data_IF_613644695146
#
_entry.id   IF_613644695146
#
_cell.length_a   1.000
_cell.length_b   1.000
_cell.length_c   1.000
_cell.angle_alpha   90.00
_cell.angle_beta   90.00
_cell.angle_gamma   90.00
#
_symmetry.space_group_name_H-M   'P 1'
#
loop_
_entity.id
_entity.type
_entity.pdbx_description
1 polymer ?
#
# COMPACT_ATOMS: atom_id res chain seq x y z
N UNK A 1 31.41 30.82 -16.40
CA UNK A 1 31.38 29.47 -14.95
C UNK A 1 30.03 28.51 -15.17
N UNK A 2 30.25 27.49 -15.57
CA UNK A 2 29.56 26.38 -15.86
C UNK A 2 28.08 25.82 -14.58
N UNK A 3 27.31 26.64 -14.57
CA UNK A 3 25.68 26.09 -13.36
C UNK A 3 25.87 24.83 -13.54
N UNK A 4 26.13 23.93 -13.74
CA UNK A 4 26.00 22.26 -13.86
C UNK A 4 27.44 21.78 -13.27
N UNK A 5 28.60 22.83 -12.62
CA UNK A 5 30.11 22.20 -12.08
C UNK A 5 29.91 22.77 -10.33
N UNK A 6 28.69 23.30 -10.38
CA UNK A 6 28.81 24.39 -9.07
C UNK A 6 27.81 23.32 -7.90
N UNK A 7 28.02 23.25 -6.24
CA UNK A 7 27.34 22.27 -5.58
C UNK A 7 25.82 23.05 -5.98
N UNK A 8 25.22 22.38 -5.27
CA UNK A 8 23.68 22.56 -4.89
C UNK A 8 23.90 23.76 -3.96
N UNK A 9 24.37 24.16 -2.93
CA UNK A 9 24.60 24.67 -2.05
C UNK A 9 25.00 26.10 -2.40
N UNK A 10 26.13 26.11 -3.65
CA UNK A 10 26.67 27.38 -4.05
C UNK A 10 25.79 28.12 -5.19
N UNK A 11 25.20 26.90 -5.60
CA UNK A 11 23.58 27.36 -6.53
C UNK A 11 22.44 27.82 -5.61
N UNK A 12 22.50 27.46 -4.68
CA UNK A 12 21.25 27.90 -3.76
C UNK A 12 21.31 28.90 -3.31
N UNK A 13 22.85 29.51 -2.80
CA UNK A 13 23.26 30.71 -2.47
C UNK A 13 23.09 31.76 -3.85
N UNK A 14 23.29 31.33 -4.69
CA UNK A 14 23.55 32.52 -6.44
C UNK A 14 22.03 32.77 -6.58
N UNK A 15 20.86 31.22 -5.92
CA UNK A 15 19.69 32.32 -6.43
C UNK A 15 18.56 32.91 -5.28
N UNK A 16 19.59 33.13 -4.25
CA UNK A 16 19.25 33.72 -3.21
C UNK A 16 19.98 35.19 -3.10
N UNK A 17 20.91 35.40 -3.71
CA UNK A 17 21.84 36.33 -3.93
C UNK A 17 21.05 37.83 -4.30
N UNK A 18 19.77 37.44 -4.69
CA UNK A 18 18.97 38.82 -5.32
C UNK A 18 20.08 39.62 -6.33
N UNK A 19 20.76 38.77 -7.03
CA UNK A 19 21.90 39.23 -8.35
C UNK A 19 20.43 38.62 -9.92
N UNK A 20 21.16 39.33 -11.26
CA UNK A 20 20.24 38.93 -11.96
C UNK A 20 20.75 37.43 -12.74
N UNK A 21 21.70 36.42 -11.88
CA UNK A 21 22.32 35.44 -12.52
C UNK A 21 22.65 34.16 -11.21
N UNK A 22 22.31 33.56 -11.21
CA UNK A 22 21.11 32.70 -12.70
C UNK A 22 19.65 33.29 -12.03
N UNK A 23 18.89 33.75 -13.21
CA UNK A 23 17.68 34.36 -12.99
C UNK A 23 16.31 33.08 -12.89
N UNK A 24 15.29 33.76 -12.58
CA UNK A 24 14.10 32.73 -12.53
C UNK A 24 13.97 31.71 -13.62
N UNK A 25 14.26 32.39 -14.71
CA UNK A 25 13.99 31.22 -15.97
C UNK A 25 15.34 29.77 -15.77
N UNK A 26 16.33 30.08 -15.32
CA UNK A 26 16.96 29.16 -15.27
C UNK A 26 16.61 28.25 -13.61
N UNK A 27 15.86 28.98 -12.92
CA UNK A 27 15.10 28.16 -11.71
C UNK A 27 14.33 27.41 -12.23
N UNK A 28 13.29 28.22 -12.74
CA UNK A 28 12.14 26.98 -13.76
C UNK A 28 12.33 25.76 -14.69
N UNK A 29 13.50 26.22 -15.52
CA UNK A 29 14.82 25.02 -15.95
C UNK A 29 15.04 23.86 -15.00
N UNK A 30 15.78 24.36 -14.03
CA UNK A 30 16.13 23.41 -12.89
C UNK A 30 15.00 22.80 -12.54
N UNK A 31 14.11 22.99 -11.99
CA UNK A 31 12.83 22.27 -11.62
C UNK A 31 12.37 21.76 -12.34
N UNK A 32 12.50 21.74 -13.71
CA UNK A 32 12.07 20.63 -14.90
C UNK A 32 13.12 19.94 -15.24
N UNK A 33 14.05 19.95 -14.56
CA UNK A 33 14.96 18.86 -14.67
C UNK A 33 14.79 18.24 -13.61
N UNK A 34 14.87 18.55 -12.24
CA UNK A 34 15.00 17.62 -11.10
C UNK A 34 12.74 17.11 -11.52
N UNK A 35 12.03 17.63 -11.97
CA UNK A 35 10.77 16.65 -12.36
C UNK A 35 11.42 15.46 -13.36
N UNK A 36 12.37 16.11 -14.55
CA UNK A 36 12.34 14.58 -15.33
C UNK A 36 13.34 13.48 -14.71
N UNK A 37 14.16 13.99 -13.78
CA UNK A 37 14.68 13.05 -13.07
C UNK A 37 13.86 12.23 -12.05
N UNK A 38 13.17 12.66 -11.07
CA UNK A 38 12.20 11.86 -10.34
C UNK A 38 11.31 10.86 -11.49
N UNK A 39 10.85 11.59 -12.63
CA UNK A 39 9.93 10.86 -13.61
C UNK A 39 10.70 9.83 -14.05
N UNK A 40 11.71 9.62 -14.55
CA UNK A 40 12.82 8.67 -15.19
C UNK A 40 13.38 7.68 -13.97
N UNK A 41 13.30 7.85 -12.83
CA UNK A 41 13.72 6.81 -11.57
C UNK A 41 12.37 6.53 -11.69
N UNK A 42 11.28 6.96 -11.37
CA UNK A 42 10.06 5.83 -10.85
C UNK A 42 9.63 4.89 -12.32
N UNK A 43 9.78 5.62 -13.32
CA UNK A 43 10.06 4.76 -14.63
C UNK A 43 11.02 3.80 -14.74
N UNK A 44 11.92 3.70 -14.24
CA UNK A 44 12.92 2.69 -13.86
C UNK A 44 12.91 1.78 -13.08
N UNK A 45 12.19 1.75 -12.09
CA UNK A 45 11.35 1.51 -10.68
C UNK A 45 10.32 0.83 -11.46
N UNK A 46 9.99 0.99 -11.87
CA UNK A 46 8.57 -0.17 -12.71
C UNK A 46 8.87 -0.86 -13.63
N UNK A 47 9.41 -0.63 -14.68
CA UNK A 47 10.17 -1.45 -15.51
C UNK A 47 10.83 -3.10 -15.21
N UNK A 48 11.68 -2.94 -13.82
CA UNK A 48 12.05 -3.36 -12.80
C UNK A 48 10.94 -4.97 -12.10
N UNK A 49 9.51 -4.65 -12.29
CA UNK A 49 8.78 -5.37 -11.38
C UNK A 49 7.52 -6.16 -12.40
N UNK A 50 7.83 -7.26 -12.81
CA UNK A 50 7.08 -8.18 -13.30
C UNK A 50 5.66 -7.79 -13.79
N UNK A 51 4.99 -7.19 -12.27
CA UNK A 51 3.38 -7.20 -12.25
C UNK A 51 2.87 -6.21 -13.62
N UNK A 52 3.85 -4.86 -13.95
CA UNK A 52 3.56 -3.78 -14.31
C UNK A 52 4.17 -3.61 -16.17
N UNK A 53 4.15 -5.08 -16.28
CA UNK A 53 4.68 -5.40 -17.75
C UNK A 53 3.89 -5.04 -18.75
N UNK A 54 2.70 -4.89 -18.59
CA UNK A 54 1.48 -4.07 -19.86
C UNK A 54 1.77 -2.99 -19.65
N UNK A 55 2.92 -2.27 -19.01
CA UNK A 55 2.45 -0.84 -19.69
C UNK A 55 4.17 -0.39 -20.34
N UNK A 56 5.27 -1.67 -20.48
CA UNK A 56 6.55 -1.68 -20.31
C UNK A 56 6.78 -0.76 -21.96
N UNK A 57 6.19 -0.73 -22.66
CA UNK A 57 6.03 -0.41 -24.27
C UNK A 57 6.14 1.08 -24.06
N UNK A 58 5.17 2.00 -23.64
CA UNK A 58 5.16 3.38 -23.21
C UNK A 58 5.88 3.94 -22.01
N UNK A 59 6.05 3.06 -21.53
CA UNK A 59 7.14 3.73 -20.50
C UNK A 59 8.46 3.49 -20.69
N UNK A 60 9.03 2.70 -21.67
CA UNK A 60 10.16 3.16 -22.36
C UNK A 60 10.32 4.21 -23.53
N UNK A 61 9.00 4.18 -23.93
CA UNK A 61 9.17 5.68 -25.20
C UNK A 61 9.13 6.80 -24.12
N UNK A 62 8.48 7.41 -23.23
CA UNK A 62 8.90 7.79 -22.09
C UNK A 62 9.95 8.17 -21.76
N UNK A 63 10.75 7.39 -21.01
CA UNK A 63 12.23 7.03 -20.61
C UNK A 63 12.79 7.92 -21.55
N UNK A 64 13.04 7.14 -22.86
CA UNK A 64 13.85 7.77 -24.06
C UNK A 64 13.53 9.16 -24.35
N UNK A 65 12.30 9.57 -24.33
CA UNK A 65 11.66 10.78 -24.49
C UNK A 65 12.19 12.48 -23.41
N UNK A 66 12.67 11.39 -22.07
CA UNK A 66 12.97 12.13 -20.81
C UNK A 66 13.93 12.47 -21.53
N UNK A 67 15.34 11.19 -21.33
CA UNK A 67 16.45 10.97 -21.62
C UNK A 67 17.53 11.76 -22.47
N UNK A 68 17.20 11.42 -24.00
CA UNK A 68 17.65 11.61 -24.99
C UNK A 68 17.00 13.37 -25.42
N UNK A 69 16.11 13.59 -25.24
CA UNK A 69 15.75 15.05 -25.59
C UNK A 69 15.56 16.05 -24.22
N UNK A 70 14.38 15.60 -23.32
CA UNK A 70 13.53 16.88 -22.74
C UNK A 70 14.98 17.26 -21.65
N UNK A 71 15.51 16.41 -20.91
CA UNK A 71 16.63 16.50 -19.78
C UNK A 71 18.00 17.26 -20.81
N UNK A 72 18.50 16.84 -21.44
CA UNK A 72 19.35 17.57 -22.13
C UNK A 72 19.21 19.03 -22.63
N UNK A 73 17.69 19.20 -23.32
CA UNK A 73 17.06 20.25 -23.27
C UNK A 73 17.10 21.31 -22.28
N UNK A 74 16.59 20.80 -21.03
CA UNK A 74 16.00 21.66 -20.50
C UNK A 74 17.89 22.03 -19.64
N UNK A 75 18.48 21.24 -19.43
CA UNK A 75 20.54 21.30 -19.26
C UNK A 75 20.57 22.68 -19.97
N UNK A 76 20.90 22.80 -21.30
CA UNK A 76 21.21 23.72 -22.04
C UNK A 76 20.36 24.87 -21.69
N UNK A 77 18.96 24.89 -21.65
CA UNK A 77 18.24 26.27 -20.84
C UNK A 77 18.26 26.86 -19.86
N UNK A 78 18.78 25.94 -19.11
CA UNK A 78 19.10 25.96 -17.46
C UNK A 78 20.60 27.21 -17.60
N UNK A 79 21.27 27.01 -18.09
CA UNK A 79 22.50 27.36 -18.68
C UNK A 79 22.61 28.72 -19.64
N UNK A 80 21.48 28.69 -20.69
CA UNK A 80 21.48 29.55 -22.01
C UNK A 80 20.44 30.91 -21.38
N UNK A 81 19.70 30.79 -20.52
CA UNK A 81 18.70 31.64 -20.06
C UNK A 81 19.66 32.74 -19.22
N UNK A 82 20.30 32.03 -18.40
CA UNK A 82 21.43 32.62 -17.58
C UNK A 82 22.25 33.41 -18.43
N UNK A 83 22.65 32.78 -19.39
CA UNK A 83 23.82 33.81 -20.25
C UNK A 83 22.98 34.68 -21.18
N UNK A 84 21.60 34.26 -21.92
CA UNK A 84 21.58 35.13 -22.74
C UNK A 84 20.35 36.66 -21.79
N UNK A 85 19.99 36.68 -20.71
CA UNK A 85 19.51 37.62 -20.00
C UNK A 85 20.41 38.50 -19.63
N UNK A 86 21.83 37.88 -19.12
CA UNK A 86 23.19 38.86 -18.61
C UNK A 86 23.28 39.57 -19.86
N UNK A 87 23.25 39.04 -21.12
CA UNK A 87 23.22 40.28 -21.93
C UNK A 87 22.20 41.24 -21.79
N UNK A 88 20.99 41.42 -21.67
CA UNK A 88 20.03 42.13 -21.48
C UNK A 88 20.58 43.17 -20.51
N UNK A 89 20.87 42.87 -19.45
CA UNK A 89 21.06 43.60 -17.83
C UNK A 89 22.31 44.29 -18.65
N UNK A 90 23.16 43.81 -18.93
CA UNK A 90 24.46 44.42 -19.44
C UNK A 90 24.28 45.68 -20.65
N UNK A 91 23.63 45.69 -21.04
CA UNK A 91 22.89 47.01 -22.28
C UNK A 91 22.20 47.79 -21.12
N UNK A 92 21.34 47.68 -20.31
CA UNK A 92 20.78 48.08 -19.52
C UNK A 92 21.43 49.01 -18.46
N UNK A 93 22.44 48.76 -17.93
CA UNK A 93 23.55 49.25 -17.63
C UNK A 93 24.60 49.61 -18.06
N UNK A 94 24.91 49.67 -19.50
CA UNK A 94 25.70 50.75 -20.23
C UNK A 94 24.74 51.37 -20.60
N UNK A 95 23.53 51.63 -20.91
CA UNK A 95 22.50 52.64 -21.19
C UNK A 95 22.34 53.21 -20.20
N UNK A 96 21.95 52.92 -18.82
CA UNK A 96 22.07 53.99 -17.66
C UNK A 96 22.94 54.99 -17.18
N UNK A 97 24.66 54.32 -18.28
CA UNK A 97 25.83 55.18 -17.25
C UNK A 97 26.47 56.28 -18.46
N UNK A 98 25.17 55.85 -19.84
CA UNK A 98 25.73 56.82 -21.40
C UNK A 98 25.07 58.24 -21.24
N UNK A 99 26.05 59.56 -21.05
CA UNK A 99 25.82 60.70 -21.28
C UNK A 99 25.15 60.96 -22.43
N UNK A 100 25.49 60.51 -23.80
CA UNK A 100 24.96 60.86 -24.86
C UNK A 100 23.62 60.06 -25.25
N UNK A 101 22.32 61.00 -25.65
CA UNK A 101 20.94 60.50 -25.80
C UNK A 101 21.01 59.54 -26.95
N UNK A 102 21.64 59.54 -27.84
CA UNK A 102 21.36 59.24 -29.52
C UNK A 102 22.24 57.81 -29.38
N UNK A 103 23.26 57.52 -28.09
CA UNK A 103 23.99 56.24 -28.16
C UNK A 103 23.30 55.51 -26.56
N UNK A 104 22.84 56.50 -25.53
CA UNK A 104 21.60 55.54 -24.81
C UNK A 104 20.42 55.37 -25.72
N UNK A 105 19.32 55.89 -26.47
CA UNK A 105 18.48 55.45 -27.45
C UNK A 105 18.92 54.22 -27.94
N UNK A 106 20.41 53.84 -28.81
CA UNK A 106 20.77 52.80 -29.80
C UNK A 106 20.87 51.32 -28.44
N UNK A 107 21.42 51.68 -27.47
CA UNK A 107 21.70 50.55 -26.35
C UNK A 107 20.49 49.99 -25.64
N UNK A 108 19.33 51.29 -25.56
CA UNK A 108 17.81 50.72 -25.14
C UNK A 108 17.40 49.97 -26.37
N UNK A 109 17.54 49.82 -27.55
CA UNK A 109 16.84 48.98 -28.38
C UNK A 109 17.78 47.82 -28.91
N UNK A 110 19.23 48.20 -28.46
CA UNK A 110 19.68 46.93 -28.46
C UNK A 110 19.31 45.54 -26.73
N UNK A 111 19.14 46.42 -26.02
CA UNK A 111 18.07 45.25 -24.79
C UNK A 111 17.43 44.98 -25.15
N UNK A 112 16.48 45.96 -25.98
CA UNK A 112 15.02 45.14 -26.44
C UNK A 112 15.02 44.00 -27.24
N UNK A 113 16.03 43.87 -27.97
CA UNK A 113 16.33 42.32 -29.18
C UNK A 113 16.77 42.05 -28.25
N UNK A 114 17.87 41.96 -27.48
CA UNK A 114 18.48 40.72 -26.91
C UNK A 114 17.03 40.45 -25.78
N UNK A 115 16.50 40.93 -25.85
CA UNK A 115 15.26 40.70 -24.27
C UNK A 115 14.31 40.09 -25.72
N UNK A 116 13.85 40.26 -26.56
CA UNK A 116 13.19 39.40 -27.42
C UNK A 116 13.83 37.82 -27.76
N UNK A 117 14.82 37.78 -27.59
CA UNK A 117 15.56 36.36 -27.91
C UNK A 117 14.94 35.58 -26.21
N UNK A 118 15.30 36.56 -25.04
CA UNK A 118 15.60 35.98 -23.79
C UNK A 118 13.85 35.44 -23.25
N UNK A 119 13.04 35.98 -24.20
CA UNK A 119 11.47 35.85 -23.99
C UNK A 119 11.36 34.21 -24.72
N UNK A 120 11.72 33.44 -25.85
CA UNK A 120 11.92 32.37 -26.38
C UNK A 120 12.39 31.25 -25.44
N UNK A 121 13.12 31.39 -24.70
CA UNK A 121 13.46 30.84 -23.74
C UNK A 121 12.97 30.23 -22.58
N UNK A 122 12.31 30.67 -21.91
CA UNK A 122 11.11 30.33 -20.78
C UNK A 122 9.70 29.65 -21.79
N UNK A 123 9.53 30.27 -22.82
CA UNK A 123 8.90 29.00 -23.63
C UNK A 123 8.97 27.54 -24.12
N UNK A 124 10.35 27.30 -24.74
CA UNK A 124 10.53 26.21 -24.37
C UNK A 124 10.93 25.45 -23.12
N UNK A 125 11.30 26.01 -21.96
CA UNK A 125 11.31 25.00 -20.74
C UNK A 125 10.02 25.08 -20.16
N UNK A 126 8.86 25.26 -20.53
CA UNK A 126 7.37 25.45 -20.42
C UNK A 126 6.90 24.30 -21.13
N UNK A 127 6.98 24.24 -22.38
CA UNK A 127 6.38 23.27 -23.25
C UNK A 127 7.17 21.83 -22.93
N UNK A 128 8.53 22.31 -22.13
CA UNK A 128 9.33 20.81 -22.19
C UNK A 128 8.72 20.20 -20.62
N UNK A 129 8.39 21.17 -19.98
CA UNK A 129 7.51 21.22 -18.58
C UNK A 129 6.05 20.69 -18.50
N UNK A 130 5.47 20.96 -19.49
CA UNK A 130 4.05 20.62 -20.00
C UNK A 130 3.88 18.94 -20.46
N UNK A 131 5.11 18.88 -21.33
CA UNK A 131 5.44 17.32 -21.74
C UNK A 131 5.52 16.49 -20.29
N UNK A 132 6.47 16.87 -19.44
CA UNK A 132 6.92 16.54 -18.51
C UNK A 132 5.79 15.73 -17.42
N UNK A 133 5.09 16.76 -17.61
CA UNK A 133 3.67 16.99 -16.48
C UNK A 133 2.37 15.81 -17.24
N UNK A 134 2.51 15.71 -18.52
CA UNK A 134 1.73 14.58 -18.95
C UNK A 134 1.98 13.49 -18.64
N UNK A 135 3.47 13.47 -18.92
CA UNK A 135 3.63 12.03 -19.01
C UNK A 135 4.10 11.31 -17.16
N UNK A 136 3.85 12.27 -16.48
CA UNK A 136 3.82 12.38 -15.04
C UNK A 136 2.75 11.71 -14.45
N UNK A 137 1.39 12.30 -14.99
CA UNK A 137 0.13 12.26 -14.90
C UNK A 137 0.26 10.69 -15.21
N UNK A 138 0.60 10.10 -16.40
CA UNK A 138 0.54 8.87 -16.95
C UNK A 138 1.45 7.72 -15.62
N UNK A 139 2.64 8.34 -15.71
CA UNK A 139 3.70 7.25 -14.26
C UNK A 139 2.79 7.54 -12.86
N UNK A 140 2.01 8.13 -12.80
CA UNK A 140 1.34 8.45 -11.35
C UNK A 140 0.59 7.10 -11.60
N UNK A 141 -0.52 7.26 -12.52
CA UNK A 141 -1.32 6.00 -12.71
C UNK A 141 -0.99 4.93 -12.99
N UNK A 142 0.13 4.43 -13.41
CA UNK A 142 0.12 3.33 -14.14
C UNK A 142 1.99 2.37 -13.80
N UNK A 143 2.77 3.73 -13.04
CA UNK A 143 3.73 3.26 -12.89
C UNK A 143 3.80 2.63 -11.36
N UNK A 144 5.05 2.48 -10.63
CA UNK A 144 5.52 1.45 -9.40
C UNK A 144 4.25 2.52 -8.42
N UNK A 145 3.37 1.76 -8.09
CA UNK A 145 2.50 2.28 -6.83
C UNK A 145 2.79 2.93 -5.49
N UNK A 146 4.19 2.17 -5.48
CA UNK A 146 4.89 2.25 -4.30
C UNK A 146 5.64 3.81 -3.99
N UNK A 147 6.11 4.52 -5.26
CA UNK A 147 6.77 5.60 -5.82
C UNK A 147 6.02 6.69 -6.32
N UNK A 148 4.74 6.82 -6.63
CA UNK A 148 3.66 7.41 -6.45
C UNK A 148 3.65 8.71 -6.01
N UNK A 149 4.18 9.02 -4.83
CA UNK A 149 4.81 10.23 -3.84
C UNK A 149 6.29 10.99 -5.14
N UNK A 150 7.24 10.12 -5.85
CA UNK A 150 8.06 10.82 -6.43
C UNK A 150 7.25 11.26 -8.34
N UNK A 151 6.08 10.68 -8.73
CA UNK A 151 5.43 11.01 -9.59
C UNK A 151 4.80 12.30 -9.22
N UNK A 152 4.05 12.21 -8.65
CA UNK A 152 3.22 13.96 -7.55
C UNK A 152 4.42 15.07 -7.61
N UNK A 153 5.29 14.77 -6.88
CA UNK A 153 6.33 15.82 -7.13
C UNK A 153 7.22 16.36 -8.60
N UNK A 154 7.21 15.59 -9.27
CA UNK A 154 7.23 15.21 -10.76
C UNK A 154 6.38 16.04 -11.56
N UNK A 155 5.49 15.66 -11.19
CA UNK A 155 3.96 16.73 -12.03
C UNK A 155 4.26 17.89 -11.33
N UNK A 156 3.95 17.82 -9.97
CA UNK A 156 3.89 18.90 -9.36
C UNK A 156 4.87 20.01 -9.88
N UNK A 157 6.16 19.98 -9.55
CA UNK A 157 7.15 20.30 -9.49
C UNK A 157 7.17 21.02 -11.51
N UNK A 158 6.63 20.52 -12.45
CA UNK A 158 6.67 20.63 -14.04
C UNK A 158 5.84 21.22 -14.01
N UNK A 159 4.53 21.16 -13.30
CA UNK A 159 3.15 22.72 -13.44
C UNK A 159 3.96 24.04 -13.15
N UNK A 160 4.70 24.02 -11.42
CA UNK A 160 4.99 25.36 -11.02
C UNK A 160 6.15 25.80 -11.96
N UNK A 161 6.77 25.43 -12.58
CA UNK A 161 7.81 25.54 -14.07
C UNK A 161 6.76 26.35 -14.49
N UNK A 162 6.19 25.66 -15.46
CA UNK A 162 5.28 26.35 -16.47
C UNK A 162 4.68 27.69 -15.70
N UNK A 163 3.85 28.10 -14.53
CA UNK A 163 3.34 28.60 -14.00
C UNK A 163 4.81 29.98 -14.01
N UNK A 164 5.95 29.60 -13.58
CA UNK A 164 6.97 30.39 -13.33
C UNK A 164 7.51 31.41 -14.35
N UNK A 165 7.57 30.09 -15.94
CA UNK A 165 7.57 30.84 -17.19
C UNK A 165 6.81 31.65 -17.61
N UNK A 166 5.61 31.43 -17.77
CA UNK A 166 4.14 32.39 -17.98
C UNK A 166 4.47 33.55 -17.42
N UNK A 167 4.44 33.97 -15.87
CA UNK A 167 5.11 34.93 -14.99
C UNK A 167 6.21 35.92 -16.02
N UNK A 168 6.98 35.21 -16.49
CA UNK A 168 8.64 35.70 -16.65
C UNK A 168 8.10 36.40 -17.67
N UNK A 169 7.53 35.48 -18.57
CA UNK A 169 7.51 36.21 -20.44
C UNK A 169 6.90 37.40 -20.54
N UNK A 170 5.70 36.93 -19.31
CA UNK A 170 4.50 38.40 -19.41
C UNK A 170 5.35 39.97 -18.97
N UNK A 171 5.85 39.79 -17.78
CA UNK A 171 6.92 40.65 -17.32
C UNK A 171 8.28 41.11 -18.19
N UNK A 172 8.66 40.46 -18.95
CA UNK A 172 9.54 40.63 -20.06
C UNK A 172 8.60 41.20 -21.32
N UNK A 173 7.21 41.14 -21.33
CA UNK A 173 6.62 41.80 -22.30
C UNK A 173 6.31 43.12 -21.86
N UNK A 174 5.74 43.66 -20.81
CA UNK A 174 5.37 45.33 -19.96
C UNK A 174 7.16 45.77 -20.59
N UNK A 175 7.88 45.69 -20.83
CA UNK A 175 9.28 46.28 -20.91
C UNK A 175 9.53 46.64 -22.64
N UNK A 176 8.38 46.40 -23.66
CA UNK A 176 8.21 47.04 -24.79
C UNK A 176 6.90 48.27 -24.92
N UNK A 177 7.14 49.05 -26.10
CA UNK A 177 6.24 49.97 -26.18
C UNK A 177 5.42 49.79 -27.18
N UNK A 178 4.20 50.86 -27.39
CA UNK A 178 3.66 51.00 -28.66
C UNK A 178 4.04 50.58 -30.05
N UNK A 179 5.47 50.75 -30.70
CA UNK A 179 5.88 50.66 -31.62
C UNK A 179 6.35 48.96 -31.62
N UNK A 180 6.26 48.33 -30.96
CA UNK A 180 6.26 47.08 -31.27
C UNK A 180 5.26 46.04 -30.75
N UNK A 181 4.05 46.82 -30.56
CA UNK A 181 3.18 46.25 -30.42
C UNK A 181 2.62 44.98 -31.10
N UNK A 182 2.54 45.16 -32.29
CA UNK A 182 2.05 43.22 -33.04
C UNK A 182 3.34 42.39 -32.76
N UNK A 183 4.63 42.37 -32.25
CA UNK A 183 5.39 42.02 -31.72
C UNK A 183 4.91 41.41 -30.34
N UNK A 184 4.10 42.14 -29.43
CA UNK A 184 3.97 42.26 -27.92
C UNK A 184 2.79 41.11 -28.18
N UNK A 185 1.92 41.82 -28.74
CA UNK A 185 0.26 40.86 -29.22
C UNK A 185 0.72 39.53 -29.49
N UNK A 186 1.89 38.84 -30.56
CA UNK A 186 2.22 37.48 -30.87
C UNK A 186 2.74 36.64 -29.77
N UNK A 187 3.02 37.59 -28.79
CA UNK A 187 3.85 36.70 -27.55
C UNK A 187 2.55 36.42 -26.32
N UNK A 188 1.92 37.64 -26.39
CA UNK A 188 1.03 37.40 -25.29
C UNK A 188 -0.19 36.14 -25.74
N UNK A 189 -0.64 36.22 -27.70
CA UNK A 189 -1.49 34.91 -28.00
C UNK A 189 -0.50 33.94 -27.15
N UNK A 190 0.67 33.47 -27.51
CA UNK A 190 1.58 32.57 -27.54
C UNK A 190 0.99 32.04 -26.00
N UNK A 191 1.49 32.73 -24.91
CA UNK A 191 1.00 32.67 -23.53
C UNK A 191 -0.09 31.83 -23.56
N UNK A 192 -1.33 33.02 -23.89
CA UNK A 192 -2.46 32.52 -23.37
C UNK A 192 -3.16 30.79 -23.82
N UNK A 193 -2.09 30.72 -24.58
CA UNK A 193 -2.87 29.10 -25.22
C UNK A 193 -1.37 28.38 -23.57
N UNK A 194 -0.30 29.13 -24.06
CA UNK A 194 0.19 27.89 -22.65
C UNK A 194 -0.62 28.54 -21.30
N UNK A 195 -1.07 28.91 -21.20
CA UNK A 195 -1.69 29.42 -19.62
C UNK A 195 -3.16 28.57 -19.73
N UNK A 196 -3.46 27.95 -20.55
CA UNK A 196 -4.76 27.06 -21.13
C UNK A 196 -4.46 25.82 -20.61
N UNK A 197 -2.69 25.13 -20.94
CA UNK A 197 -2.14 24.43 -20.53
C UNK A 197 -2.03 24.07 -19.22
N UNK A 198 -1.60 25.38 -18.73
CA UNK A 198 -1.28 25.21 -17.58
C UNK A 198 -2.64 25.17 -16.40
N UNK A 199 -3.27 25.79 -16.87
CA UNK A 199 -4.63 25.45 -15.98
C UNK A 199 -5.37 23.81 -16.04
N UNK A 200 -5.19 23.46 -17.33
CA UNK A 200 -5.57 22.15 -17.24
C UNK A 200 -4.45 20.72 -16.46
N UNK A 201 -3.28 21.12 -16.64
CA UNK A 201 -2.55 20.14 -15.91
C UNK A 201 -2.28 20.77 -14.46
N UNK A 202 -2.51 21.87 -13.74
CA UNK A 202 -2.88 22.13 -12.09
C UNK A 202 -3.98 21.80 -12.28
N UNK A 203 -4.88 21.44 -12.70
CA UNK A 203 -6.38 20.56 -12.30
C UNK A 203 -5.78 19.34 -11.86
N UNK A 204 -5.51 18.96 -13.16
CA UNK A 204 -4.52 17.14 -13.01
C UNK A 204 -3.56 16.60 -12.25
N UNK A 205 -2.70 18.37 -11.65
CA UNK A 205 -1.74 17.89 -10.61
C UNK A 205 -2.96 17.88 -8.74
N UNK A 206 -3.97 18.67 -8.87
CA UNK A 206 -5.05 18.59 -7.81
C UNK A 206 -5.72 17.00 -7.66
N UNK A 207 -5.81 16.65 -9.18
CA UNK A 207 -6.89 15.34 -9.14
C UNK A 207 -5.95 14.23 -8.99
N UNK A 208 -4.98 14.08 -9.00
CA UNK A 208 -3.76 12.99 -8.19
C UNK A 208 -3.70 12.97 -6.80
N UNK A 209 -3.58 14.16 -6.39
CA UNK A 209 -3.92 13.80 -4.64
C UNK A 209 -5.62 13.60 -4.42
N UNK A 210 -6.50 14.17 -4.85
CA UNK A 210 -7.58 13.65 -4.62
C UNK A 210 -7.37 11.73 -4.50
N UNK A 211 -6.92 11.18 -5.46
CA UNK A 211 -6.89 9.96 -6.01
C UNK A 211 -6.32 9.23 -4.16
N UNK A 212 -5.22 9.59 -4.41
CA UNK A 212 -4.56 9.69 -2.67
C UNK A 212 -5.31 9.62 -1.45
N UNK A 213 -6.12 10.39 -1.76
CA UNK A 213 -7.24 11.18 -0.48
C UNK A 213 -8.67 10.02 -0.35
N UNK A 214 -9.00 9.71 -1.47
CA UNK A 214 -9.87 8.70 -1.57
C UNK A 214 -9.65 7.44 -1.52
N UNK A 215 -8.37 6.97 -2.16
CA UNK A 215 -7.89 5.25 -1.30
C UNK A 215 -7.48 5.30 -0.19
N UNK A 216 -7.71 6.27 0.71
CA UNK A 216 -7.48 6.16 2.50
C UNK A 216 -8.83 6.29 2.82
N UNK A 217 -9.64 7.04 2.23
CA UNK A 217 -10.91 7.51 2.78
C UNK A 217 -11.31 5.31 2.85
N UNK A 218 -11.41 5.09 1.71
CA UNK A 218 -11.91 3.92 1.62
C UNK A 218 -11.49 2.87 2.51
N UNK A 219 -10.50 3.01 3.62
CA UNK A 219 -9.69 2.18 4.32
C UNK A 219 -10.79 2.62 5.63
N UNK A 220 -11.25 3.85 6.32
CA UNK A 220 -11.63 3.99 7.25
C UNK A 220 -12.79 3.38 7.53
N UNK A 221 -13.93 3.12 6.48
CA UNK A 221 -14.87 2.38 7.82
C UNK A 221 -13.81 0.84 8.42
N UNK A 222 -13.01 0.17 7.58
CA UNK A 222 -12.33 -0.92 8.33
C UNK A 222 -11.43 -0.68 9.76
N UNK A 223 -10.93 0.61 9.48
CA UNK A 223 -9.93 1.18 10.86
C UNK A 223 -10.80 0.84 11.63
N UNK A 224 -11.77 2.03 11.63
CA UNK A 224 -12.73 2.37 12.79
C UNK A 224 -13.49 1.52 13.35
N UNK A 225 -13.69 0.33 12.14
CA UNK A 225 -14.43 -1.11 13.45
C UNK A 225 -13.39 -1.97 14.32
N UNK A 226 -11.99 -1.86 13.39
CA UNK A 226 -10.73 -2.43 14.24
C UNK A 226 -10.79 -2.00 15.20
N UNK A 227 -10.59 -1.23 15.46
CA UNK A 227 -10.49 0.21 16.73
C UNK A 227 -11.33 -0.12 17.71
N UNK A 228 -12.31 -0.43 17.32
CA UNK A 228 -13.90 -0.59 18.14
C UNK A 228 -13.67 -1.88 18.64
N UNK A 229 -13.26 -2.82 17.96
CA UNK A 229 -13.15 -4.27 18.30
C UNK A 229 -12.07 -4.57 19.31
N UNK A 230 -10.97 -4.57 19.48
CA UNK A 230 -10.20 -4.18 19.93
C UNK A 230 -10.24 -2.96 21.43
N UNK A 231 -11.01 -1.93 21.32
CA UNK A 231 -11.51 -0.52 22.38
C UNK A 231 -12.43 -1.59 23.17
N UNK A 232 -12.97 -2.76 22.86
CA UNK A 232 -14.50 -3.54 23.06
C UNK A 232 -14.02 -4.64 23.86
N UNK A 233 -12.05 -5.62 23.35
CA UNK A 233 -12.17 -6.76 24.01
C UNK A 233 -10.65 -7.16 24.15
N UNK A 234 -9.42 -6.29 24.13
CA UNK A 234 -7.92 -5.77 23.95
C UNK A 234 -7.82 -5.84 25.84
N UNK A 235 -7.15 -6.88 26.38
CA UNK A 235 -6.91 -6.54 27.86
C UNK A 235 -8.24 -6.52 28.62
N UNK A 236 -9.20 -7.24 28.66
CA UNK A 236 -10.83 -7.30 29.16
C UNK A 236 -10.33 -8.29 30.09
N UNK A 237 -10.92 -8.47 31.30
CA UNK A 237 -11.13 -9.47 31.75
C UNK A 237 -12.46 -10.37 31.64
N UNK A 238 -12.56 -11.60 31.71
CA UNK A 238 -14.36 -12.30 31.55
C UNK A 238 -14.87 -12.17 30.07
N UNK A 239 -13.71 -11.78 29.38
CA UNK A 239 -14.29 -11.72 27.95
C UNK A 239 -15.32 -12.77 27.27
N UNK A 240 -16.09 -12.87 26.63
CA UNK A 240 -17.10 -13.82 25.98
C UNK A 240 -16.36 -13.86 24.43
N UNK A 241 -15.14 -15.30 24.86
CA UNK A 241 -14.32 -15.22 23.13
C UNK A 241 -15.14 -15.93 22.01
N UNK A 242 -16.52 -16.44 22.44
CA UNK A 242 -16.92 -16.68 21.33
C UNK A 242 -17.57 -15.50 20.09
N UNK A 243 -18.35 -15.10 21.29
CA UNK A 243 -18.63 -13.16 20.78
C UNK A 243 -18.05 -12.19 20.23
N UNK A 244 -16.37 -12.52 20.85
CA UNK A 244 -15.14 -11.76 20.17
C UNK A 244 -15.08 -12.27 18.55
N UNK A 245 -15.17 -13.29 18.44
CA UNK A 245 -14.57 -14.30 17.01
C UNK A 245 -15.62 -13.88 16.05
N UNK A 246 -16.75 -13.92 16.63
CA UNK A 246 -18.43 -13.78 16.10
C UNK A 246 -18.03 -11.98 15.31
N UNK A 247 -17.64 -11.01 16.37
CA UNK A 247 -17.60 -9.76 16.03
C UNK A 247 -16.40 -9.83 14.91
N UNK A 248 -15.31 -10.56 14.94
CA UNK A 248 -14.38 -10.16 14.09
C UNK A 248 -14.93 -10.87 13.06
N UNK A 249 -15.18 -11.95 13.01
CA UNK A 249 -15.92 -12.65 11.58
C UNK A 249 -16.82 -12.05 10.87
N UNK A 250 -17.81 -11.37 11.59
CA UNK A 250 -18.61 -10.27 10.46
C UNK A 250 -18.41 -9.07 10.01
N UNK A 251 -17.07 -8.62 10.94
CA UNK A 251 -16.49 -7.45 10.66
C UNK A 251 -15.76 -7.29 9.29
N UNK A 252 -14.94 -8.39 9.22
CA UNK A 252 -13.82 -9.32 8.38
C UNK A 252 -14.55 -9.48 6.81
N UNK A 253 -15.98 -10.06 7.01
CA UNK A 253 -16.97 -10.15 6.44
C UNK A 253 -17.34 -9.11 5.53
N UNK A 254 -18.09 -8.24 6.38
CA UNK A 254 -18.15 -7.03 5.51
C UNK A 254 -17.47 -6.13 5.26
N UNK A 255 -15.83 -5.93 5.15
CA UNK A 255 -15.02 -5.67 4.81
C UNK A 255 -14.19 -6.28 3.66
N UNK A 256 -14.45 -7.55 3.20
CA UNK A 256 -13.54 -8.77 2.50
C UNK A 256 -13.20 -8.03 1.34
N UNK A 257 -14.18 -7.41 0.69
CA UNK A 257 -13.40 -7.13 -0.92
C UNK A 257 -12.21 -5.94 -0.50
N UNK A 258 -12.40 -5.11 0.30
CA UNK A 258 -11.09 -4.47 1.01
C UNK A 258 -10.01 -4.61 1.50
N UNK A 259 -10.43 -6.02 1.90
CA UNK A 259 -9.36 -7.01 2.36
C UNK A 259 -8.47 -7.59 1.65
N UNK A 260 -9.00 -8.41 0.77
CA UNK A 260 -8.82 -9.31 -0.92
C UNK A 260 -9.04 -8.47 -1.71
N UNK A 261 -7.63 -7.85 -2.23
CA UNK A 261 -8.35 -6.45 -3.52
C UNK A 261 -8.26 -7.95 -5.08
N UNK A 262 -7.40 -8.69 -5.01
CA UNK A 262 -7.31 -9.30 -6.00
C UNK A 262 -8.08 -10.64 -6.29
N UNK A 263 -8.65 -11.47 -4.93
CA UNK A 263 -9.42 -12.68 -5.22
C UNK A 263 -10.14 -12.49 -3.47
N UNK A 264 -11.12 -12.02 -3.91
CA UNK A 264 -12.43 -11.85 -2.93
C UNK A 264 -12.70 -13.30 -2.47
N UNK A 265 -12.80 -13.57 -0.92
CA UNK A 265 -13.80 -14.44 -0.62
C UNK A 265 -15.01 -14.48 -1.23
N UNK A 266 -15.32 -15.87 -1.28
CA UNK A 266 -17.06 -15.90 -2.18
C UNK A 266 -17.88 -16.68 -1.22
N UNK A 267 -17.18 -17.41 -0.55
CA UNK A 267 -18.47 -17.65 1.05
C UNK A 267 -17.69 -17.42 2.45
N UNK A 268 -18.58 -17.55 3.41
CA UNK A 268 -18.21 -17.34 5.09
C UNK A 268 -16.74 -17.86 5.36
N UNK A 269 -16.99 -19.08 4.93
CA UNK A 269 -15.60 -19.87 5.26
C UNK A 269 -14.40 -19.41 4.86
N UNK A 270 -14.31 -18.80 4.18
CA UNK A 270 -12.85 -18.48 2.76
C UNK A 270 -12.07 -17.23 3.86
N UNK A 271 -13.58 -16.45 5.05
CA UNK A 271 -12.14 -15.51 5.49
C UNK A 271 -11.85 -16.35 6.71
N UNK A 272 -11.69 -16.97 6.80
CA UNK A 272 -11.00 -17.95 7.95
C UNK A 272 -9.70 -18.25 8.09
N UNK A 273 -9.30 -17.15 7.19
CA UNK A 273 -7.63 -17.36 7.26
C UNK A 273 -7.04 -15.97 8.19
N UNK A 274 -6.25 -16.59 9.22
CA UNK A 274 -5.41 -15.55 10.11
C UNK A 274 -4.71 -14.85 9.82
N UNK A 275 -3.33 -15.70 9.12
CA UNK A 275 -2.72 -15.03 8.30
C UNK A 275 -3.02 -13.48 7.19
N UNK A 276 -3.72 -13.87 6.97
CA UNK A 276 -4.32 -12.83 6.16
C UNK A 276 -4.67 -11.73 6.95
N UNK A 277 -5.57 -12.01 7.67
CA UNK A 277 -6.20 -11.10 9.15
C UNK A 277 -4.73 -10.21 9.69
N UNK A 278 -3.97 -11.18 10.30
CA UNK A 278 -2.71 -10.83 10.67
C UNK A 278 -2.19 -9.43 10.13
N UNK A 279 -1.47 -9.79 8.76
CA UNK A 279 -1.35 -9.30 7.50
C UNK A 279 -1.99 -7.79 7.54
N UNK A 280 -3.32 -8.13 6.59
CA UNK A 280 -3.62 -6.94 6.20
C UNK A 280 -4.60 -6.50 6.83
N UNK A 281 -5.48 -6.74 8.12
CA UNK A 281 -6.29 -5.81 9.04
C UNK A 281 -5.61 -5.29 10.39
N UNK A 282 -4.65 -6.09 10.94
CA UNK A 282 -3.59 -5.82 11.85
C UNK A 282 -2.18 -5.23 11.50
N UNK A 283 -1.73 -5.28 10.36
CA UNK A 283 -0.68 -5.20 10.42
C UNK A 283 0.30 -5.58 11.02
N UNK A 284 0.84 -6.99 11.01
CA UNK A 284 1.40 -8.14 11.52
C UNK A 284 2.45 -7.93 10.29
N UNK A 285 3.80 -8.32 10.39
CA UNK A 285 4.55 -9.00 9.61
C UNK A 285 4.17 -10.45 9.92
N UNK A 286 3.87 -11.61 8.50
CA UNK A 286 3.09 -13.15 9.32
C UNK A 286 4.78 -13.64 8.45
N UNK A 287 5.66 -14.32 9.52
CA UNK A 287 6.24 -15.68 8.51
C UNK A 287 5.49 -16.91 8.81
N UNK A 288 6.19 -17.71 7.99
CA UNK A 288 6.15 -18.95 7.85
C UNK A 288 7.11 -19.87 7.58
N UNK A 289 8.54 -20.18 8.40
CA UNK A 289 9.74 -19.88 8.25
C UNK A 289 10.14 -21.04 9.92
N UNK A 290 11.01 -22.23 9.29
CA UNK A 290 11.25 -23.30 10.04
C UNK A 290 12.43 -23.09 11.12
N UNK A 291 13.27 -21.78 11.73
CA UNK A 291 13.99 -21.45 12.27
C UNK A 291 13.69 -20.26 12.88
N UNK A 292 12.77 -20.23 13.96
CA UNK A 292 12.57 -18.83 15.20
C UNK A 292 13.39 -19.69 16.97
N UNK A 293 14.80 -20.25 16.54
CA UNK A 293 14.83 -20.76 17.69
C UNK A 293 15.53 -19.57 18.44
N UNK A 294 14.44 -19.25 19.68
CA UNK A 294 15.29 -18.96 21.30
C UNK A 294 16.47 -18.92 21.70
N UNK A 295 17.51 -18.20 21.65
CA UNK A 295 18.82 -18.68 22.63
C UNK A 295 18.41 -18.59 24.21
N UNK A 296 18.36 -19.48 24.63
CA UNK A 296 18.22 -19.55 25.94
C UNK A 296 19.65 -20.10 26.72
N UNK A 297 19.93 -19.49 27.84
CA UNK A 297 21.25 -19.07 28.32
C UNK A 297 21.85 -20.26 28.51
N UNK A 298 21.56 -21.58 27.95
CA UNK A 298 22.38 -23.15 28.15
C UNK A 298 22.53 -23.51 26.99
N UNK A 299 22.38 -22.45 25.96
CA UNK A 299 22.79 -22.86 24.58
C UNK A 299 22.16 -24.14 23.64
N UNK A 300 20.91 -24.21 24.26
CA UNK A 300 19.97 -25.08 23.73
C UNK A 300 18.73 -24.29 23.12
N UNK A 301 18.47 -24.56 21.43
CA UNK A 301 17.48 -23.76 20.49
C UNK A 301 15.98 -24.88 21.09
N UNK A 302 15.20 -24.19 22.09
CA UNK A 302 13.95 -24.76 21.65
C UNK A 302 13.57 -24.59 20.11
N UNK A 303 12.72 -24.92 19.29
CA UNK A 303 11.74 -25.46 18.70
C UNK A 303 10.22 -24.95 18.94
N UNK A 304 9.73 -23.53 19.03
CA UNK A 304 8.57 -22.90 19.35
C UNK A 304 7.85 -23.19 18.19
N UNK A 305 6.54 -23.59 18.48
CA UNK A 305 5.16 -23.64 17.04
C UNK A 305 4.94 -22.00 16.60
N UNK A 306 4.76 -20.69 17.42
CA UNK A 306 4.47 -19.63 17.30
C UNK A 306 4.97 -18.94 18.47
N UNK A 307 5.47 -17.98 18.14
CA UNK A 307 5.70 -16.85 18.44
C UNK A 307 5.01 -15.38 17.86
N UNK A 308 3.99 -14.53 18.66
CA UNK A 308 3.79 -12.79 18.73
C UNK A 308 4.59 -11.83 19.64
N UNK A 309 5.27 -11.08 18.62
CA UNK A 309 5.81 -10.03 19.08
C UNK A 309 4.95 -8.68 18.88
N UNK A 310 4.04 -8.58 19.97
CA UNK A 310 2.64 -7.61 19.81
C UNK A 310 3.32 -5.63 19.50
N UNK A 311 4.92 -5.32 19.88
CA UNK A 311 5.63 -3.98 19.91
C UNK A 311 6.10 -4.06 18.33
N UNK A 312 6.42 -5.19 17.78
CA UNK A 312 7.69 -4.98 16.46
C UNK A 312 6.78 -5.73 15.42
N UNK A 313 5.44 -6.02 16.18
CA UNK A 313 3.82 -6.27 14.90
C UNK A 313 4.59 -7.76 14.20
N UNK A 314 5.71 -8.31 14.72
CA UNK A 314 5.66 -9.83 14.00
C UNK A 314 5.13 -10.54 14.35
N UNK A 315 4.58 -12.00 14.07
CA UNK A 315 4.21 -13.26 13.89
C UNK A 315 5.02 -14.38 13.23
N UNK A 316 5.01 -15.26 14.00
CA UNK A 316 6.38 -16.51 12.95
C UNK A 316 5.67 -17.81 13.56
N UNK A 317 4.97 -18.59 12.72
CA UNK A 317 4.92 -19.71 12.54
C UNK A 317 5.75 -20.85 12.04
N UNK A 318 6.38 -21.51 12.71
CA UNK A 318 6.85 -22.51 12.46
C UNK A 318 6.38 -23.81 11.31
N UNK A 319 7.10 -23.96 10.06
CA UNK A 319 7.15 -24.30 8.68
C UNK A 319 6.68 -25.91 9.13
N UNK A 320 7.76 -26.40 10.20
CA UNK A 320 8.06 -27.81 10.81
C UNK A 320 6.61 -28.55 11.07
N UNK A 321 5.56 -28.26 11.15
CA UNK A 321 4.17 -28.92 11.94
C UNK A 321 3.41 -29.02 9.89
N UNK A 322 2.27 -29.85 10.37
CA UNK A 322 1.25 -30.03 9.32
C UNK A 322 0.68 -28.30 9.21
N UNK A 323 -0.06 -28.35 7.89
CA UNK A 323 -1.00 -27.17 7.59
C UNK A 323 -1.59 -27.07 8.78
N UNK A 324 -2.40 -27.61 9.14
CA UNK A 324 -3.58 -27.71 10.12
C UNK A 324 -2.87 -27.16 11.89
N UNK A 325 -1.93 -27.39 12.43
CA UNK A 325 -1.19 -27.04 12.85
C UNK A 325 -0.30 -25.49 12.94
N UNK A 326 0.09 -25.43 11.50
CA UNK A 326 0.30 -24.15 11.58
C UNK A 326 -1.06 -22.69 11.63
N UNK A 327 -2.07 -23.37 10.75
CA UNK A 327 -3.26 -22.63 10.56
C UNK A 327 -3.85 -22.37 12.34
N UNK A 328 -3.76 -23.48 12.79
CA UNK A 328 -4.55 -23.48 14.79
C UNK A 328 -3.58 -22.64 15.07
N UNK A 329 -2.00 -22.70 15.07
CA UNK A 329 -1.03 -21.53 15.94
C UNK A 329 -1.65 -20.31 15.20
N UNK A 330 -1.20 -19.61 13.82
CA UNK A 330 -1.75 -18.83 13.04
C UNK A 330 -3.31 -18.07 14.23
N UNK A 331 -4.10 -19.00 14.17
CA UNK A 331 -5.52 -18.50 14.37
C UNK A 331 -5.34 -18.12 16.48
N UNK A 332 -4.45 -18.70 16.98
CA UNK A 332 -3.98 -18.73 18.58
C UNK A 332 -3.30 -17.21 18.55
N UNK A 333 -1.72 -16.91 17.84
CA UNK A 333 -1.55 -15.97 17.49
C UNK A 333 -2.70 -14.37 17.58
N UNK A 334 -3.38 -14.83 16.35
CA UNK A 334 -4.19 -13.93 15.99
C UNK A 334 -5.42 -13.09 17.35
N UNK A 335 -5.60 -15.09 18.16
CA UNK A 335 -6.20 -14.32 18.93
C UNK A 335 -5.84 -13.65 20.15
N UNK A 336 -4.16 -13.72 20.48
CA UNK A 336 -3.43 -12.77 21.24
C UNK A 336 -3.65 -11.25 20.76
N UNK A 337 -3.00 -10.91 19.42
CA UNK A 337 -3.10 -9.91 19.06
C UNK A 337 -4.65 -9.13 19.14
N UNK A 338 -6.07 -9.45 19.33
CA UNK A 338 -7.08 -9.13 19.64
C UNK A 338 -7.15 -9.29 21.00
N UNK A 339 -7.06 -9.95 21.49
CA UNK A 339 -7.67 -10.25 23.16
C UNK A 339 -6.59 -9.52 24.35
N UNK A 340 -5.05 -9.54 24.04
CA UNK A 340 -3.91 -9.76 24.88
C UNK A 340 -2.90 -8.31 24.87
N UNK A 341 -2.68 -7.84 26.22
CA UNK A 341 -2.03 -6.27 25.96
C UNK A 341 -0.11 -7.20 25.89
N UNK A 342 0.50 -8.53 26.70
CA UNK A 342 1.92 -8.88 26.79
C UNK A 342 2.26 -8.54 25.58
N UNK A 343 3.22 -7.82 26.02
CA UNK A 343 4.57 -7.58 24.42
C UNK A 343 5.03 -8.49 23.85
N UNK A 344 5.64 -9.71 24.58
CA UNK A 344 6.41 -11.24 24.02
C UNK A 344 5.64 -12.21 24.50
N UNK A 345 5.01 -13.31 23.57
CA UNK A 345 4.38 -14.24 24.04
C UNK A 345 5.08 -15.51 23.14
N UNK A 346 5.20 -16.73 23.61
CA UNK A 346 5.68 -17.59 23.59
C UNK A 346 4.89 -19.34 23.69
N UNK A 347 4.47 -19.43 22.99
CA UNK A 347 3.52 -20.60 23.40
C UNK A 347 4.29 -22.23 24.01
N UNK A 348 5.46 -22.33 23.93
CA UNK A 348 6.33 -23.12 24.83
C UNK A 348 7.53 -22.94 25.77
N UNK A 349 7.44 -21.69 26.72
CA UNK A 349 8.65 -21.83 27.52
C UNK A 349 7.42 -21.30 28.79
N UNK A 350 7.89 -22.17 30.11
CA UNK A 350 7.35 -22.18 31.38
C UNK A 350 7.71 -21.17 31.87
N UNK A 351 7.45 -19.89 32.74
CA UNK A 351 7.00 -19.04 33.72
C UNK A 351 8.02 -19.12 35.16
N UNK A 352 8.95 -18.52 35.53
CA UNK A 352 9.52 -18.51 36.52
C UNK A 352 8.76 -18.48 37.85
N UNK A 353 7.53 -18.08 38.15
CA UNK A 353 6.94 -17.62 39.52
C UNK A 353 5.31 -17.85 39.63
N UNK A 354 4.78 -18.83 40.34
CA UNK A 354 3.91 -19.39 40.65
C UNK A 354 2.11 -18.35 40.63
N UNK A 355 2.55 -17.21 40.90
CA UNK A 355 1.22 -16.12 40.30
C UNK A 355 1.11 -15.93 38.98
N UNK A 356 2.12 -15.98 38.05
CA UNK A 356 2.41 -15.43 36.91
C UNK A 356 2.06 -16.31 35.97
N UNK A 357 2.44 -17.64 36.60
CA UNK A 357 2.17 -19.01 35.79
C UNK A 357 0.45 -19.08 35.69
N UNK A 358 -0.45 -19.19 36.68
CA UNK A 358 -2.20 -18.92 36.42
C UNK A 358 -2.31 -17.90 35.21
N UNK A 359 -1.76 -16.76 35.60
CA UNK A 359 -2.19 -15.85 34.84
C UNK A 359 -1.66 -16.59 33.24
N UNK A 360 -0.68 -16.89 32.57
CA UNK A 360 -0.09 -17.20 31.79
C UNK A 360 -1.34 -18.27 31.06
N UNK A 361 -1.12 -19.18 31.84
CA UNK A 361 -2.05 -20.64 31.48
C UNK A 361 -3.65 -20.00 31.51
N UNK A 362 -3.77 -18.93 31.88
CA UNK A 362 -5.46 -18.62 31.41
C UNK A 362 -5.25 -17.74 29.90
N UNK A 363 -4.46 -16.88 30.01
CA UNK A 363 -3.90 -16.30 28.50
C UNK A 363 -4.10 -16.99 27.56
N UNK A 364 -3.33 -18.27 27.46
CA UNK A 364 -2.99 -18.98 26.57
C UNK A 364 -4.30 -20.00 26.29
N UNK A 365 -5.50 -20.21 27.70
CA UNK A 365 -6.64 -21.05 27.34
C UNK A 365 -7.65 -20.39 26.62
N UNK A 366 -7.51 -18.73 26.86
CA UNK A 366 -8.21 -17.92 26.13
C UNK A 366 -7.86 -17.63 24.61
N UNK A 367 -6.76 -18.06 24.23
CA UNK A 367 -6.15 -17.95 22.65
C UNK A 367 -5.96 -19.66 21.94
N UNK A 368 -6.45 -20.35 22.43
CA UNK A 368 -7.16 -21.69 22.25
C UNK A 368 -8.19 -21.53 21.63
N UNK A 369 -9.27 -21.10 22.94
CA UNK A 369 -10.75 -21.28 22.62
C UNK A 369 -10.59 -20.05 21.42
N UNK A 370 -10.18 -18.62 21.29
CA UNK A 370 -10.37 -18.05 19.85
C UNK A 370 -9.95 -18.86 18.56
N UNK A 371 -8.39 -19.16 18.91
CA UNK A 371 -8.89 -20.13 17.59
C UNK A 371 -9.85 -21.06 17.28
N UNK A 372 -9.84 -22.01 18.03
CA UNK A 372 -11.20 -22.88 18.04
C UNK A 372 -12.24 -21.91 17.77
N UNK A 373 -13.06 -20.92 18.19
CA UNK A 373 -13.86 -20.61 17.59
C UNK A 373 -14.23 -19.75 16.56
N UNK A 374 -12.53 -19.42 16.22
CA UNK A 374 -12.50 -18.67 14.83
C UNK A 374 -12.77 -19.54 14.03
N UNK A 375 -11.95 -20.88 13.77
CA UNK A 375 -11.32 -21.51 12.28
C UNK A 375 -12.88 -22.45 12.96
N UNK A 376 -13.81 -22.64 13.71
CA UNK A 376 -14.92 -23.49 13.44
C UNK A 376 -16.37 -22.56 14.59
N UNK A 377 -16.45 -22.07 13.44
CA UNK A 377 -17.67 -21.31 14.46
C UNK A 377 -19.07 -21.66 14.14
N UNK A 378 -19.67 -21.32 15.32
CA UNK A 378 -20.61 -22.27 15.54
C UNK A 378 -22.00 -22.73 14.49
N UNK A 379 -22.29 -21.65 13.77
CA UNK A 379 -22.98 -21.11 12.74
C UNK A 379 -22.50 -21.80 11.53
N UNK A 380 -21.43 -22.04 11.31
CA UNK A 380 -20.81 -22.46 10.36
C UNK A 380 -20.84 -24.60 10.48
N UNK A 381 -20.35 -24.34 11.50
CA UNK A 381 -20.12 -26.04 11.73
C UNK A 381 -21.54 -26.72 11.54
N UNK A 382 -22.69 -26.51 12.62
CA UNK A 382 -24.13 -26.79 12.74
C UNK A 382 -24.61 -26.73 11.10
N UNK A 383 -24.44 -26.05 10.24
CA UNK A 383 -25.08 -25.66 8.99
C UNK A 383 -24.36 -26.73 8.06
N UNK A 384 -22.69 -26.81 7.52
CA UNK A 384 -22.48 -27.88 6.97
C UNK A 384 -22.43 -29.48 7.24
N UNK A 385 -22.75 -29.50 9.31
CA UNK A 385 -23.03 -30.96 9.68
C UNK A 385 -24.33 -30.95 9.37
N UNK A 386 -25.49 -30.50 9.06
CA UNK A 386 -27.06 -30.44 8.91
C UNK A 386 -27.07 -30.68 7.02
N UNK A 387 -26.12 -30.41 6.25
CA UNK A 387 -25.90 -30.77 4.96
C UNK A 387 -25.52 -32.18 4.85
N UNK A 388 -24.54 -32.67 6.03
CA UNK A 388 -24.00 -34.03 5.46
C UNK A 388 -24.66 -34.74 6.41
N UNK A 389 -25.44 -34.70 7.12
CA UNK A 389 -26.01 -35.94 7.68
C UNK A 389 -27.47 -36.16 8.26
N UNK A 390 -27.82 -34.54 7.82
CA UNK A 390 -29.62 -34.48 7.65
C UNK A 390 -30.34 -34.87 8.98
N UNK A 391 -29.80 -33.96 10.41
CA UNK A 391 -29.91 -34.03 11.60
C UNK A 391 -29.17 -32.93 12.08
N UNK A 392 -29.47 -32.15 13.38
CA UNK A 392 -29.18 -31.01 13.98
C UNK A 392 -28.31 -31.98 15.18
N UNK A 393 -28.76 -33.02 15.57
CA UNK A 393 -28.02 -34.17 16.27
C UNK A 393 -27.84 -35.17 15.99
N UNK A 394 -27.04 -35.98 15.78
CA UNK A 394 -26.46 -37.10 15.71
C UNK A 394 -26.47 -38.39 16.49
N UNK A 395 -27.09 -39.53 16.49
CA UNK A 395 -27.47 -40.21 17.69
C UNK A 395 -27.68 -41.80 16.71
N UNK A 396 -26.62 -42.96 17.56
CA UNK A 396 -26.68 -44.03 16.67
C UNK A 396 -28.15 -44.88 17.03
N UNK A 397 -28.51 -45.11 15.97
CA UNK A 397 -29.50 -45.26 15.73
C UNK A 397 -29.72 -46.33 14.12
N UNK A 398 -30.81 -47.32 14.15
CA UNK A 398 -30.43 -47.70 12.90
C UNK A 398 -30.63 -47.34 11.49
N UNK A 399 -31.57 -46.35 11.28
CA UNK A 399 -31.36 -45.65 10.00
C UNK A 399 -30.07 -44.90 9.96
N UNK A 400 -29.61 -44.29 10.97
CA UNK A 400 -28.01 -43.50 10.94
C UNK A 400 -26.63 -44.67 10.57
N UNK A 401 -27.32 -45.89 11.34
CA UNK A 401 -25.96 -46.60 10.94
C UNK A 401 -26.10 -47.02 9.98
N UNK A 402 -27.36 -47.69 9.06
CA UNK A 402 -27.59 -47.81 7.66
C UNK A 402 -26.72 -47.13 6.60
N UNK A 403 -27.30 -45.66 6.89
CA UNK A 403 -26.10 -44.68 5.93
C UNK A 403 -25.07 -44.24 6.34
N UNK A 404 -24.47 -45.46 7.12
CA UNK A 404 -23.03 -45.88 6.66
C UNK A 404 -22.59 -46.90 6.18
N UNK A 405 -23.33 -46.88 4.84
CA UNK A 405 -22.88 -48.08 4.01
C UNK A 405 -23.51 -49.66 4.37
N UNK A 406 -24.56 -49.66 5.00
CA UNK A 406 -25.58 -50.53 5.40
C UNK A 406 -25.28 -51.53 6.69
N UNK A 407 -24.46 -50.64 7.23
CA UNK A 407 -24.40 -50.96 9.13
C UNK A 407 -25.26 -51.10 9.88
N UNK A 408 -25.50 -52.28 10.52
CA UNK A 408 -26.08 -51.86 12.00
C UNK A 408 -25.59 -51.27 12.87
N UNK A 409 -26.79 -50.75 14.19
CA UNK A 409 -26.31 -50.30 15.06
C UNK A 409 -25.13 -50.60 15.91
N UNK A 410 -25.69 -52.39 15.65
CA UNK A 410 -24.40 -52.77 16.80
C UNK A 410 -23.22 -52.77 16.38
N UNK A 411 -22.84 -52.70 14.89
CA UNK A 411 -21.55 -52.41 14.32
C UNK A 411 -21.03 -51.07 14.49
N UNK A 412 -21.84 -50.04 14.45
CA UNK A 412 -21.18 -48.69 14.68
C UNK A 412 -20.98 -48.36 16.18
N UNK A 413 -21.59 -49.08 17.01
CA UNK A 413 -21.24 -48.89 18.38
C UNK A 413 -20.37 -49.82 18.76
N UNK A 414 -19.75 -50.93 17.93
CA UNK A 414 -18.57 -51.43 18.36
C UNK A 414 -17.34 -50.72 17.95
N UNK A 415 -17.38 -50.05 16.79
CA UNK A 415 -16.17 -49.27 16.15
C UNK A 415 -15.95 -47.94 16.64
N UNK A 416 -17.31 -47.64 17.21
CA UNK A 416 -17.56 -46.19 18.25
C UNK A 416 -17.64 -46.29 19.61
N UNK A 417 -16.06 -46.67 20.42
CA UNK A 417 -16.55 -47.50 21.59
C UNK A 417 -17.12 -46.32 22.76
N UNK A 418 -16.95 -44.91 22.27
CA UNK A 418 -17.74 -43.38 22.96
C UNK A 418 -17.77 -42.31 22.32
N UNK A 419 -18.57 -41.33 23.07
CA UNK A 419 -18.39 -40.25 22.46
C UNK A 419 -17.49 -39.65 21.94
N UNK A 420 -16.31 -39.81 22.36
CA UNK A 420 -15.19 -38.99 21.14
C UNK A 420 -15.15 -40.09 19.88
N UNK A 421 -14.95 -41.32 20.34
CA UNK A 421 -14.71 -42.17 19.02
C UNK A 421 -15.78 -42.01 17.94
N UNK A 422 -17.01 -41.93 18.37
CA UNK A 422 -18.24 -41.04 17.04
C UNK A 422 -18.09 -40.28 16.58
N UNK A 423 -17.43 -38.79 17.31
CA UNK A 423 -17.09 -37.70 16.98
C UNK A 423 -15.90 -37.37 15.99
N UNK A 424 -14.60 -38.50 16.51
CA UNK A 424 -13.53 -38.64 15.35
C UNK A 424 -14.53 -39.21 14.00
N UNK A 425 -15.19 -40.33 14.06
CA UNK A 425 -15.89 -40.84 12.62
C UNK A 425 -16.63 -39.93 11.76
N UNK A 426 -17.64 -39.07 12.59
CA UNK A 426 -18.20 -38.08 12.35
C UNK A 426 -17.30 -36.96 11.43
N UNK A 427 -16.10 -36.57 11.94
CA UNK A 427 -15.54 -35.49 12.05
C UNK A 427 -14.94 -36.04 10.47
N UNK A 428 -14.19 -37.37 10.12
CA UNK A 428 -13.49 -38.13 9.22
C UNK A 428 -14.72 -38.36 7.95
N UNK A 429 -15.81 -38.45 8.12
CA UNK A 429 -16.79 -39.18 7.18
C UNK A 429 -16.51 -38.24 5.86
N UNK A 430 -16.77 -39.10 4.86
CA UNK A 430 -16.98 -38.53 3.29
C UNK A 430 -17.95 -39.42 2.32
N UNK A 431 -18.57 -40.14 3.01
CA UNK A 431 -19.48 -40.90 2.61
C UNK A 431 -20.54 -40.95 3.63
N UNK A 432 -21.98 -40.57 2.89
CA UNK A 432 -22.91 -40.83 3.83
C UNK A 432 -24.14 -40.62 3.00
N UNK A 433 -25.06 -41.72 3.11
CA UNK A 433 -26.30 -41.82 3.10
C UNK A 433 -26.59 -41.59 0.79
N UNK A 434 -25.38 -42.27 0.85
CA UNK A 434 -25.01 -42.98 -0.93
C UNK A 434 -24.84 -41.98 -1.76
N UNK A 435 -23.99 -40.43 -1.07
CA UNK A 435 -23.62 -39.53 -1.28
C UNK A 435 -21.98 -39.26 -0.77
N UNK A 436 -21.13 -38.65 -1.46
CA UNK A 436 -19.77 -38.04 -1.40
C UNK A 436 -19.81 -36.71 -1.06
N UNK A 437 -19.28 -36.45 0.62
CA UNK A 437 -18.65 -35.13 0.56
C UNK A 437 -17.18 -34.56 0.98
N UNK A 438 -17.13 -33.68 1.24
CA UNK A 438 -15.80 -33.55 1.89
C UNK A 438 -15.92 -33.68 3.51
N UNK A 439 -15.03 -34.34 4.17
CA UNK A 439 -15.50 -34.07 5.36
C UNK A 439 -15.40 -32.83 6.29
N UNK A 440 -15.74 -32.87 7.62
CA UNK A 440 -15.94 -31.78 8.08
C UNK A 440 -14.67 -30.66 7.95
N UNK A 441 -13.55 -31.72 8.67
CA UNK A 441 -12.19 -31.80 9.33
C UNK A 441 -11.17 -31.15 7.64
N UNK A 442 -11.70 -31.41 6.79
CA UNK A 442 -10.82 -31.43 5.47
C UNK A 442 -11.33 -29.92 4.98
N UNK A 443 -12.98 -29.55 5.23
CA UNK A 443 -13.95 -28.60 4.93
C UNK A 443 -13.45 -27.15 5.47
N UNK A 444 -12.82 -27.31 6.84
CA UNK A 444 -12.63 -26.04 7.95
C UNK A 444 -10.89 -26.28 7.93
N UNK A 445 -10.06 -27.37 7.56
CA UNK A 445 -8.85 -27.01 7.51
C UNK A 445 -8.47 -27.58 8.88
N UNK A 446 -8.80 -28.24 9.64
CA UNK A 446 -8.21 -28.19 11.05
C UNK A 446 -7.77 -30.13 11.53
N UNK A 447 -7.25 -30.08 12.67
CA UNK A 447 -6.93 -31.64 13.03
C UNK A 447 -8.74 -32.42 12.97
N UNK A 448 -8.39 -33.45 13.15
CA UNK A 448 -9.34 -34.32 13.42
C UNK A 448 -10.22 -34.46 14.13
N UNK A 449 -9.16 -34.68 15.39
CA UNK A 449 -9.23 -33.94 16.94
C UNK A 449 -10.24 -32.50 17.10
N UNK A 450 -9.07 -31.71 16.77
CA UNK A 450 -10.02 -30.31 17.22
C UNK A 450 -11.64 -30.26 17.05
N UNK A 451 -11.71 -30.84 15.07
CA UNK A 451 -13.32 -30.82 14.31
C UNK A 451 -14.22 -32.08 15.73
N UNK A 452 -13.37 -33.16 16.02
CA UNK A 452 -14.43 -33.78 16.91
C UNK A 452 -14.60 -33.29 18.52
N UNK A 453 -13.39 -32.84 18.86
CA UNK A 453 -14.10 -31.64 20.39
C UNK A 453 -14.98 -30.67 19.87
N UNK A 454 -14.79 -30.02 18.84
CA UNK A 454 -16.05 -29.10 18.46
C UNK A 454 -16.78 -29.35 18.15
N UNK A 455 -17.37 -30.40 17.99
CA UNK A 455 -18.69 -31.22 17.81
C UNK A 455 -19.46 -31.87 19.11
N UNK A 456 -18.62 -31.76 19.83
CA UNK A 456 -18.86 -32.35 21.13
C UNK A 456 -19.42 -31.00 21.81
N UNK A 457 -18.46 -29.86 22.04
CA UNK A 457 -19.11 -28.66 22.53
C UNK A 457 -19.85 -27.50 22.18
N UNK A 458 -20.55 -28.29 21.10
CA UNK A 458 -22.01 -27.77 20.15
C UNK A 458 -23.13 -28.82 20.50
N UNK A 459 -22.93 -29.74 20.91
CA UNK A 459 -23.51 -30.94 21.63
C UNK A 459 -24.24 -31.43 20.61
N UNK A 460 -23.71 -31.60 18.89
CA UNK A 460 -24.21 -32.42 17.65
C UNK A 460 -23.86 -33.43 17.43
N UNK A 461 -24.05 -34.52 18.64
CA UNK A 461 -23.53 -35.61 18.62
C UNK A 461 -24.30 -36.27 20.01
N UNK A 462 -24.31 -36.89 19.89
CA UNK A 462 -24.67 -37.90 21.63
C UNK A 462 -24.76 -39.21 21.35
N UNK A 463 -24.34 -40.27 21.92
CA UNK A 463 -23.93 -41.68 22.60
C UNK A 463 -24.51 -42.46 22.89
#
# INVERSE_FOLDING_TARGET
MNLLEVTVNELMKKFGAGNHKPGSGSAAAFQGMVSAKLISTVISLTLEKPAYTMYSTELITFQERIEKNIYPTLTHLFIEDSKQFDKTIKLRIARDKENDEATQNKLRREALEELKISIEIPFEIAELCAEIADISSYVFDKGFKSARGDSQVGLSGAVSAIAGCIAIIRLNVLSFNSSEYNYCKSIIDKVNKLNIKYKTLAVLADEKIKVLEKEFETKIPLFESINDLLLKYKGRENVNIEQCTKDLQNLVWKHHKLIWKKTPPKEEKDILSPDSILKTVLGYDYFNSGRYGIPLENNHEVEIAGIIDQPKKIVAVSNSYPKEVQRFTAAHELGHAILHKQSILHRDIPADSSANKRKREQVEIEADKFATYFLMPSKLIKKEFYKIFNTHIFEINEDNAFKFSGRSSSDLRKECNNLRALSRKLAKTEFYNNNSYNSLFKQFNVSVEAMAIRLEELELVKY
#
